data_IF_415258583791
#
_entry.id   IF_415258583791
#
_cell.length_a   1.000
_cell.length_b   1.000
_cell.length_c   1.000
_cell.angle_alpha   90.00
_cell.angle_beta   90.00
_cell.angle_gamma   90.00
#
_symmetry.space_group_name_H-M   'P 1'
#
loop_
_entity.id
_entity.type
_entity.pdbx_description
1 polymer ?
#
# COMPACT_ATOMS: atom_id res chain seq x y z
N UNK A 1 -17.37 19.82 -18.33
CA UNK A 1 -16.94 18.17 -18.22
C UNK A 1 -16.54 18.05 -19.18
N UNK A 2 -16.27 18.13 -20.31
CA UNK A 2 -15.02 17.56 -21.21
C UNK A 2 -13.31 17.66 -20.80
N UNK A 3 -12.87 19.01 -20.14
CA UNK A 3 -11.71 19.11 -19.59
C UNK A 3 -11.20 18.54 -18.69
N UNK A 4 -11.97 17.95 -17.40
CA UNK A 4 -12.05 16.99 -16.74
C UNK A 4 -11.66 15.73 -17.54
N UNK A 5 -12.59 15.24 -18.62
CA UNK A 5 -12.71 13.64 -18.63
C UNK A 5 -10.95 14.04 -19.85
N UNK A 6 -10.52 15.01 -20.12
CA UNK A 6 -9.51 14.88 -21.09
C UNK A 6 -8.07 15.03 -20.03
N UNK A 7 -8.21 15.37 -18.88
CA UNK A 7 -7.08 15.09 -18.00
C UNK A 7 -7.21 14.18 -17.63
N UNK A 8 -8.11 13.56 -16.74
CA UNK A 8 -8.59 12.01 -16.35
C UNK A 8 -7.79 11.10 -17.24
N UNK A 9 -8.17 10.86 -18.69
CA UNK A 9 -7.49 10.37 -19.94
C UNK A 9 -6.30 10.42 -19.85
N UNK A 10 -5.58 11.46 -19.55
CA UNK A 10 -4.20 11.45 -19.79
C UNK A 10 -3.72 11.15 -18.30
N UNK A 11 -3.98 11.36 -16.98
CA UNK A 11 -3.79 11.09 -15.97
C UNK A 11 -3.43 9.11 -15.94
N UNK A 12 -4.54 9.18 -16.45
CA UNK A 12 -4.85 7.39 -16.28
C UNK A 12 -4.04 6.75 -17.05
N UNK A 13 -3.63 6.81 -18.10
CA UNK A 13 -2.36 6.70 -19.48
C UNK A 13 -1.15 6.56 -19.01
N UNK A 14 -0.64 8.12 -18.41
CA UNK A 14 0.36 8.07 -17.92
C UNK A 14 0.91 7.12 -16.43
N UNK A 15 -0.51 7.05 -15.13
CA UNK A 15 -0.41 5.91 -14.63
C UNK A 15 -0.25 4.73 -14.75
N UNK A 16 -0.58 3.84 -15.62
CA UNK A 16 -0.96 2.48 -16.72
C UNK A 16 0.68 2.60 -17.29
N UNK A 17 1.58 3.18 -17.31
CA UNK A 17 2.78 3.20 -17.99
C UNK A 17 3.62 3.15 -16.93
N UNK A 18 3.79 3.54 -15.52
CA UNK A 18 4.29 3.19 -14.32
C UNK A 18 4.59 1.88 -13.68
N UNK A 19 5.59 1.57 -13.47
CA UNK A 19 6.07 0.11 -12.91
C UNK A 19 5.10 0.30 -11.26
N UNK A 20 3.98 -0.82 -10.91
CA UNK A 20 3.88 -1.02 -9.99
C UNK A 20 4.17 -1.02 -8.41
N UNK A 21 3.87 -0.41 -7.10
CA UNK A 21 4.50 -0.60 -5.65
C UNK A 21 3.40 -1.10 -5.22
N UNK A 22 3.61 -2.01 -4.58
CA UNK A 22 2.38 -2.49 -3.33
C UNK A 22 3.23 -2.05 -2.05
N UNK A 23 2.51 -0.91 -1.16
CA UNK A 23 2.48 -0.70 0.57
C UNK A 23 1.79 -1.66 0.82
N UNK A 24 2.51 -2.54 2.12
CA UNK A 24 1.54 -2.96 2.88
C UNK A 24 1.86 -2.49 4.33
N UNK A 25 0.91 -2.46 5.23
CA UNK A 25 1.30 -1.53 6.43
C UNK A 25 0.70 -2.85 7.78
N UNK A 26 1.19 -2.85 8.71
CA UNK A 26 0.35 -3.23 9.77
C UNK A 26 0.25 -2.42 11.33
N UNK A 27 -0.21 -2.16 11.86
CA UNK A 27 -0.61 -1.02 13.20
C UNK A 27 -1.23 -1.93 14.33
N UNK A 28 -1.12 -1.11 15.16
CA UNK A 28 -1.84 -1.55 16.61
C UNK A 28 -2.42 0.08 16.94
N UNK A 29 -2.20 1.21 16.40
CA UNK A 29 -2.55 2.52 16.98
C UNK A 29 -2.89 3.56 15.91
N UNK A 30 -2.80 2.76 14.82
CA UNK A 30 -2.67 3.65 13.42
C UNK A 30 -1.27 4.64 12.54
N UNK A 31 -0.09 4.58 14.04
CA UNK A 31 1.05 5.11 13.38
C UNK A 31 1.64 4.74 11.93
N UNK A 32 1.92 3.35 11.97
CA UNK A 32 2.50 2.31 10.86
C UNK A 32 1.62 2.88 9.57
N UNK A 33 0.48 2.93 9.51
CA UNK A 33 -0.57 2.65 8.56
C UNK A 33 -0.82 4.51 7.94
N UNK A 34 -0.21 5.58 9.04
CA UNK A 34 -0.36 6.98 8.93
C UNK A 34 1.13 7.33 7.70
N UNK A 35 2.12 6.28 8.19
CA UNK A 35 3.64 6.52 7.54
C UNK A 35 3.00 5.66 6.60
N UNK A 36 2.88 4.37 6.32
CA UNK A 36 2.80 3.89 4.67
C UNK A 36 1.73 4.75 3.79
N UNK A 37 0.64 5.54 4.33
CA UNK A 37 -0.40 6.47 3.45
C UNK A 37 0.60 7.85 3.24
N UNK A 38 1.95 8.43 4.05
CA UNK A 38 2.71 8.89 3.32
C UNK A 38 3.60 8.45 2.35
N UNK A 39 3.91 7.40 2.78
CA UNK A 39 5.06 6.88 1.58
C UNK A 39 3.89 6.61 0.10
N UNK A 40 2.93 6.33 0.31
CA UNK A 40 2.35 6.40 -0.94
C UNK A 40 2.03 7.24 -1.45
N UNK A 41 2.41 8.62 -1.05
CA UNK A 41 1.56 10.18 -1.71
C UNK A 41 3.40 10.14 -2.01
N UNK A 42 4.41 10.15 -2.03
CA UNK A 42 5.64 10.34 -2.56
C UNK A 42 6.07 9.59 -3.39
N UNK A 43 5.78 8.28 -2.80
CA UNK A 43 6.28 7.03 -4.30
C UNK A 43 5.34 7.07 -5.43
N UNK A 44 3.60 7.76 -5.40
CA UNK A 44 2.87 8.49 -6.05
C UNK A 44 3.35 9.00 -7.27
N UNK A 45 4.48 10.08 -7.06
CA UNK A 45 5.45 10.45 -7.95
C UNK A 45 5.63 9.81 -9.17
N UNK A 46 6.26 8.75 -8.67
CA UNK A 46 7.30 7.89 -10.02
C UNK A 46 6.56 6.60 -10.09
N UNK A 47 5.88 5.44 -9.08
CA UNK A 47 4.84 4.43 -9.15
C UNK A 47 3.50 4.36 -9.35
N UNK A 48 3.22 3.71 -9.85
CA UNK A 48 1.65 3.07 -9.28
C UNK A 48 1.70 1.98 -8.30
N UNK A 49 0.94 3.35 -6.96
CA UNK A 49 1.38 2.59 -5.92
C UNK A 49 -0.07 2.29 -5.18
N UNK A 50 -0.28 0.85 -4.70
CA UNK A 50 -1.57 0.36 -4.20
C UNK A 50 -0.88 0.34 -2.37
N UNK A 51 -1.55 0.89 -1.46
CA UNK A 51 -1.83 0.52 -0.04
C UNK A 51 -2.71 -0.22 0.30
N UNK A 52 -2.29 -1.14 1.53
CA UNK A 52 -2.94 -1.92 2.39
C UNK A 52 -2.74 -2.25 3.51
N UNK A 53 -3.70 -2.69 3.95
CA UNK A 53 -3.45 -3.41 5.30
C UNK A 53 -3.11 -4.67 5.44
N UNK A 54 -2.23 -5.18 6.15
CA UNK A 54 -1.98 -6.17 6.03
C UNK A 54 -3.34 -7.47 6.32
N UNK A 55 -3.92 -7.14 6.84
CA UNK A 55 -5.03 -8.12 7.00
C UNK A 55 -5.98 -8.23 6.03
N UNK A 56 -6.15 -7.20 4.79
CA UNK A 56 -6.83 -7.32 3.76
C UNK A 56 -6.32 -7.62 2.04
N UNK A 57 -4.85 -7.83 2.58
CA UNK A 57 -3.93 -8.67 1.60
C UNK A 57 -3.95 -9.92 1.04
N UNK A 58 -4.89 -10.69 0.01
CA UNK A 58 -4.69 -11.61 0.03
C UNK A 58 -2.97 -12.07 -0.68
N UNK A 59 -2.40 -13.54 -0.10
CA UNK A 59 -1.18 -13.48 0.19
C UNK A 59 -0.38 -13.98 -1.10
N UNK A 60 -1.93 -14.66 -1.61
CA UNK A 60 -1.74 -15.32 -3.25
C UNK A 60 -1.27 -13.99 -3.98
N UNK A 61 -1.21 -12.99 -4.16
CA UNK A 61 -0.86 -12.06 -4.62
C UNK A 61 0.54 -11.49 -4.51
N UNK A 62 1.21 -12.02 -3.64
CA UNK A 62 2.78 -11.25 -3.68
C UNK A 62 3.44 -12.00 -4.61
N UNK A 63 2.62 -13.33 -5.09
CA UNK A 63 3.95 -14.21 -6.31
C UNK A 63 3.92 -12.53 -7.41
N UNK A 64 2.97 -12.10 -8.06
CA UNK A 64 3.04 -10.86 -9.08
C UNK A 64 3.34 -9.21 -8.69
N UNK A 65 3.89 -9.48 -6.87
CA UNK A 65 4.31 -8.54 -7.21
C UNK A 65 5.85 -7.49 -7.34
N UNK A 66 5.72 -6.86 -8.32
CA UNK A 66 7.13 -5.93 -8.71
C UNK A 66 7.97 -5.80 -7.26
N UNK A 67 7.64 -4.98 -6.84
CA UNK A 67 7.97 -4.17 -5.93
C UNK A 67 7.21 -4.38 -4.78
N UNK A 68 7.33 -4.60 -3.23
CA UNK A 68 7.01 -4.48 -2.29
C UNK A 68 7.79 -3.60 -1.21
N UNK A 69 6.76 -3.04 -0.62
CA UNK A 69 7.77 -1.91 0.90
C UNK A 69 6.50 -2.23 2.13
N UNK A 70 7.12 -2.48 3.00
CA UNK A 70 6.38 -3.30 4.71
C UNK A 70 6.34 -1.39 5.30
N UNK A 71 5.47 -1.57 6.23
CA UNK A 71 5.77 -0.16 7.31
C UNK A 71 4.57 -1.04 8.38
N UNK A 72 5.39 -1.33 9.49
CA UNK A 72 4.53 -2.23 10.64
C UNK A 72 5.93 -1.86 11.97
N UNK A 73 4.60 -1.89 12.69
CA UNK A 73 5.01 -1.10 14.58
C UNK A 73 5.24 -2.81 14.37
N UNK A 74 6.01 -3.25 15.61
CA UNK A 74 5.94 -4.40 16.88
C UNK A 74 5.35 -3.69 17.93
N UNK A 75 4.74 -4.58 18.50
CA UNK A 75 4.02 -4.57 19.79
C UNK A 75 4.83 -5.96 20.94
N UNK A 76 5.16 -4.88 22.60
CA UNK A 76 5.79 -5.64 23.31
C UNK A 76 7.05 -6.08 23.22
N UNK A 77 7.15 -7.47 23.39
CA UNK A 77 8.69 -8.34 23.25
C UNK A 77 8.84 -8.15 21.42
N UNK A 78 8.55 -7.56 20.61
CA UNK A 78 8.61 -7.71 19.22
C UNK A 78 7.64 -8.49 18.70
N UNK A 79 6.09 -8.97 19.09
CA UNK A 79 5.03 -9.20 18.09
C UNK A 79 4.66 -8.24 17.18
N UNK A 80 3.73 -8.89 16.27
CA UNK A 80 3.24 -8.29 15.41
C UNK A 80 2.12 -8.14 15.66
N UNK A 81 1.23 -6.59 15.74
CA UNK A 81 0.39 -5.95 15.66
C UNK A 81 -0.84 -7.03 15.93
N UNK A 82 -1.54 -6.75 16.48
CA UNK A 82 -2.76 -7.80 17.37
C UNK A 82 -3.57 -7.82 15.94
N UNK A 83 -3.81 -6.80 14.82
CA UNK A 83 -4.54 -7.14 13.74
C UNK A 83 -4.57 -8.41 12.38
N UNK A 84 -3.02 -7.98 12.95
CA UNK A 84 -2.47 -9.90 12.27
C UNK A 84 -2.54 -10.77 12.73
N UNK A 85 -2.68 -11.24 14.32
CA UNK A 85 -2.25 -12.38 14.62
C UNK A 85 -3.45 -12.99 14.82
N UNK A 86 -4.87 -12.45 13.52
CA UNK A 86 -6.06 -13.34 13.29
C UNK A 86 -5.80 -14.58 12.10
N UNK A 87 -4.84 -14.37 11.56
CA UNK A 87 -4.40 -15.38 11.16
C UNK A 87 -3.16 -16.87 11.21
N UNK A 88 -2.72 -16.75 12.54
CA UNK A 88 -1.86 -17.80 13.07
C UNK A 88 -2.54 -18.35 14.02
N UNK A 89 -3.99 -19.01 13.62
CA UNK A 89 -4.96 -19.65 14.54
C UNK A 89 -5.41 -20.69 13.11
#
# INVERSE_FOLDING_TARGET
MKAIMFACKLFLKRLSRRSKATILYATETGKSEEYAKKLGEIFGYAFNVQVYCMSDYDISDLEYVDLLLIVTSTFGNGNPPYEWRGEIN
#
